data_IF_599289269945
#
_entry.id   IF_599289269945
#
_cell.length_a   1.000
_cell.length_b   1.000
_cell.length_c   1.000
_cell.angle_alpha   90.00
_cell.angle_beta   90.00
_cell.angle_gamma   90.00
#
_symmetry.space_group_name_H-M   'P 1'
#
loop_
_entity.id
_entity.type
_entity.pdbx_description
1 polymer ?
#
# COMPACT_ATOMS: atom_id res chain seq x y z
N UNK A 1 51.46 24.97 46.55
CA UNK A 1 50.89 24.31 45.25
C UNK A 1 50.46 23.59 45.81
N UNK A 2 49.13 23.40 45.91
CA UNK A 2 48.38 22.34 45.75
C UNK A 2 48.18 20.93 44.27
N UNK A 3 47.89 20.37 43.99
CA UNK A 3 47.92 19.57 43.49
C UNK A 3 46.88 18.51 43.18
N UNK A 4 45.55 18.95 42.03
CA UNK A 4 44.55 18.21 41.94
C UNK A 4 44.63 17.09 40.73
N UNK A 5 44.03 15.84 41.18
CA UNK A 5 44.15 15.25 40.19
C UNK A 5 42.46 15.24 39.18
N UNK A 6 42.74 15.01 37.40
CA UNK A 6 41.41 14.99 37.25
C UNK A 6 40.14 14.19 37.22
N UNK A 7 38.98 14.33 37.09
CA UNK A 7 37.94 13.56 37.47
C UNK A 7 37.88 12.48 36.41
N UNK A 8 37.02 11.65 37.11
CA UNK A 8 36.61 10.56 35.87
C UNK A 8 35.72 10.87 34.84
N UNK A 9 36.11 10.36 33.56
CA UNK A 9 35.16 10.19 32.61
C UNK A 9 33.87 9.27 32.28
N UNK A 10 32.80 9.75 33.13
CA UNK A 10 31.54 9.07 32.74
C UNK A 10 31.11 8.41 31.04
N UNK A 11 31.07 6.88 31.13
CA UNK A 11 30.39 6.42 29.67
C UNK A 11 29.54 7.14 29.14
N UNK A 12 29.36 7.44 28.04
CA UNK A 12 28.35 7.90 27.22
C UNK A 12 26.95 6.75 27.60
N UNK A 13 26.11 7.18 27.93
CA UNK A 13 24.56 6.76 27.79
C UNK A 13 24.45 5.63 27.29
N UNK A 14 23.66 4.71 27.06
CA UNK A 14 23.31 3.34 26.41
C UNK A 14 22.39 4.01 25.63
N UNK A 15 22.67 4.03 24.82
CA UNK A 15 21.86 4.12 23.48
C UNK A 15 20.23 3.20 23.99
N UNK A 16 19.61 4.44 23.52
CA UNK A 16 17.90 4.05 23.96
C UNK A 16 17.37 3.12 22.66
N UNK A 17 16.74 2.05 23.39
CA UNK A 17 16.32 1.02 22.39
C UNK A 17 15.45 1.54 21.79
N UNK A 18 15.68 2.00 20.26
CA UNK A 18 14.32 2.00 19.66
C UNK A 18 13.26 1.07 19.68
N UNK A 19 11.73 1.77 19.70
CA UNK A 19 10.78 0.74 19.90
C UNK A 19 10.91 -0.35 19.14
N UNK A 20 9.99 -1.27 19.40
CA UNK A 20 10.43 -2.52 18.22
C UNK A 20 9.68 -2.24 17.03
N UNK A 21 9.97 -2.26 15.62
CA UNK A 21 9.44 -2.04 14.83
C UNK A 21 8.28 -2.68 14.88
N UNK A 22 7.54 -2.60 15.21
CA UNK A 22 5.76 -3.40 15.35
C UNK A 22 5.98 -3.64 14.00
N UNK A 23 5.88 -5.31 13.39
CA UNK A 23 5.46 -5.85 12.03
C UNK A 23 3.77 -5.71 12.27
N UNK A 24 3.56 -4.96 11.29
CA UNK A 24 2.20 -4.54 11.00
C UNK A 24 1.66 -6.18 10.57
N UNK A 25 0.01 -6.65 11.24
CA UNK A 25 -0.68 -7.72 11.50
C UNK A 25 -1.64 -7.66 10.08
N UNK A 26 -1.78 -6.61 9.63
CA UNK A 26 -3.22 -6.09 9.35
C UNK A 26 -3.11 -5.29 7.73
N UNK A 27 -3.43 -5.25 6.76
CA UNK A 27 -3.75 -3.82 5.81
C UNK A 27 -4.72 -3.71 5.79
N UNK A 28 -4.87 -2.14 5.51
CA UNK A 28 -6.25 -0.71 5.95
C UNK A 28 -6.37 -0.59 4.12
N UNK A 29 -7.75 -0.85 3.25
CA UNK A 29 -8.26 -0.50 2.49
C UNK A 29 -8.77 0.41 2.18
N UNK A 30 -9.05 1.71 2.37
CA UNK A 30 -9.81 3.01 2.33
C UNK A 30 -10.40 2.81 0.79
N UNK A 31 -11.12 3.44 0.83
CA UNK A 31 -11.91 3.98 -0.57
C UNK A 31 -12.56 5.21 -0.62
N UNK A 32 -12.53 6.27 -1.42
CA UNK A 32 -13.17 7.39 -1.46
C UNK A 32 -13.45 8.32 -2.83
N UNK A 33 -14.83 9.10 -2.79
CA UNK A 33 -14.62 9.88 -3.85
C UNK A 33 -13.95 11.12 -3.94
N UNK A 34 -13.26 11.70 -2.61
CA UNK A 34 -12.83 12.56 -2.02
C UNK A 34 -11.13 12.24 -2.71
N UNK A 35 -10.37 13.05 -3.32
CA UNK A 35 -8.72 12.90 -3.40
C UNK A 35 -8.27 13.07 -1.50
N UNK A 36 -7.36 11.52 -1.10
CA UNK A 36 -6.75 11.67 -0.10
C UNK A 36 -5.56 12.68 0.10
N UNK A 37 -5.72 13.03 1.09
CA UNK A 37 -4.38 14.09 1.30
C UNK A 37 -2.92 13.82 1.66
N UNK A 38 -2.46 12.84 0.27
CA UNK A 38 -1.23 12.64 0.17
C UNK A 38 0.17 13.31 0.27
N UNK A 39 -0.12 14.28 0.99
CA UNK A 39 1.33 15.37 1.81
C UNK A 39 1.46 14.51 3.30
N UNK A 40 0.75 13.56 3.90
CA UNK A 40 1.24 13.11 5.21
C UNK A 40 1.71 12.26 5.18
N UNK A 41 2.07 11.44 3.83
CA UNK A 41 2.14 9.78 3.92
C UNK A 41 3.65 9.98 2.95
N UNK A 42 4.96 9.03 3.31
CA UNK A 42 6.03 8.64 2.89
C UNK A 42 5.89 8.43 1.34
N UNK A 43 6.08 9.23 0.24
CA UNK A 43 5.99 8.92 -1.02
C UNK A 43 7.00 8.06 -1.38
N UNK A 44 7.52 6.86 -2.21
CA UNK A 44 8.54 6.66 -2.83
C UNK A 44 8.48 6.53 -4.46
N UNK A 45 7.21 6.20 -5.25
CA UNK A 45 8.00 6.27 -6.69
C UNK A 45 5.79 6.97 -6.57
N UNK A 46 5.71 7.43 -7.94
CA UNK A 46 4.34 8.03 -8.30
C UNK A 46 5.12 7.40 -10.66
N UNK A 47 3.47 7.01 -10.76
CA UNK A 47 3.28 6.88 -12.37
C UNK A 47 2.14 7.15 -12.72
N UNK A 48 2.33 7.93 -13.90
CA UNK A 48 0.95 7.65 -14.69
C UNK A 48 0.66 6.83 -15.45
N UNK A 49 -0.24 6.61 -15.42
CA UNK A 49 -1.11 4.94 -15.93
C UNK A 49 -2.51 5.62 -16.94
N UNK A 50 -3.07 4.80 -17.48
CA UNK A 50 -4.12 4.62 -18.10
C UNK A 50 -5.28 3.35 -17.66
N UNK A 51 -5.98 3.51 -16.72
CA UNK A 51 -7.28 2.78 -16.24
C UNK A 51 -8.36 3.20 -16.30
N UNK A 52 -9.58 2.20 -16.89
CA UNK A 52 -10.67 2.15 -17.93
C UNK A 52 -10.81 3.13 -18.83
N UNK A 53 -9.84 3.54 -19.87
CA UNK A 53 -9.61 4.81 -20.65
C UNK A 53 -9.22 5.75 -20.57
N UNK A 54 -9.21 6.34 -18.78
CA UNK A 54 -9.08 7.68 -18.00
C UNK A 54 -7.50 7.68 -17.75
N UNK A 55 -6.98 8.81 -17.51
CA UNK A 55 -5.80 9.18 -16.67
C UNK A 55 -6.25 8.93 -14.77
N UNK A 56 -4.95 7.82 -14.77
CA UNK A 56 -4.78 7.28 -13.72
C UNK A 56 -3.49 7.18 -13.19
N UNK A 57 -3.62 7.47 -12.07
CA UNK A 57 -1.93 7.75 -11.15
C UNK A 57 -1.70 6.66 -9.96
N UNK A 58 -0.60 6.37 -10.11
CA UNK A 58 -0.40 5.10 -9.09
C UNK A 58 0.49 5.60 -8.31
N UNK A 59 0.84 5.46 -7.01
CA UNK A 59 1.90 5.99 -6.22
C UNK A 59 2.13 4.76 -5.21
N UNK A 60 3.44 4.09 -4.99
CA UNK A 60 3.44 3.32 -3.65
C UNK A 60 3.65 4.59 -2.60
N UNK A 61 2.93 4.41 -1.45
CA UNK A 61 3.69 4.97 -0.06
C UNK A 61 4.00 3.95 0.88
N UNK A 62 5.20 4.68 1.57
CA UNK A 62 5.33 3.73 2.98
C UNK A 62 5.73 1.92 2.26
N UNK A 63 4.80 1.10 2.75
CA UNK A 63 5.11 -0.35 2.32
C UNK A 63 3.76 -0.20 1.44
N UNK A 64 3.35 0.34 0.97
CA UNK A 64 1.65 0.23 0.64
C UNK A 64 1.51 1.08 -0.61
N UNK A 65 0.52 1.62 -1.40
CA UNK A 65 0.00 2.23 -2.55
C UNK A 65 -1.12 3.06 -2.46
N UNK A 66 -1.40 3.76 -3.02
CA UNK A 66 -2.49 4.68 -3.40
C UNK A 66 -2.89 4.33 -5.52
N UNK A 67 -3.82 4.13 -5.82
CA UNK A 67 -4.40 4.17 -6.82
C UNK A 67 -5.93 5.35 -7.06
N UNK A 68 -5.19 6.52 -7.81
CA UNK A 68 -6.27 7.74 -8.19
C UNK A 68 -6.77 7.40 -9.79
N UNK A 69 -8.23 7.75 -9.68
CA UNK A 69 -8.51 7.90 -10.78
C UNK A 69 -9.93 8.79 -11.19
N UNK A 70 -9.22 9.94 -11.03
CA UNK A 70 -10.21 10.98 -10.80
C UNK A 70 -11.40 11.31 -11.29
N UNK A 71 -11.66 11.03 -13.03
CA UNK A 71 -12.46 10.85 -13.51
C UNK A 71 -13.51 10.40 -13.35
N UNK A 72 -13.33 9.09 -12.55
CA UNK A 72 -14.39 8.11 -11.86
C UNK A 72 -14.90 8.52 -10.45
N UNK A 73 -14.01 9.37 -10.02
CA UNK A 73 -14.03 10.09 -8.11
C UNK A 73 -13.71 8.28 -7.73
N UNK A 74 -12.71 8.17 -8.15
CA UNK A 74 -12.10 6.68 -7.15
C UNK A 74 -10.35 6.58 -6.96
N UNK A 75 -10.54 6.89 -5.57
CA UNK A 75 -9.57 6.76 -5.01
C UNK A 75 -9.12 5.14 -3.87
N UNK A 76 -8.57 4.67 -4.16
CA UNK A 76 -8.16 3.56 -3.11
C UNK A 76 -6.81 4.43 -2.42
N UNK A 77 -6.78 3.75 -1.67
CA UNK A 77 -5.65 3.95 -0.43
C UNK A 77 -5.34 2.86 0.37
N UNK A 78 -4.66 2.12 -0.06
CA UNK A 78 -3.67 1.15 0.93
C UNK A 78 -2.35 1.44 1.99
N UNK A 79 -2.99 0.38 3.38
CA UNK A 79 -2.08 1.11 4.49
C UNK A 79 -1.83 0.14 5.39
N UNK A 80 -0.45 -0.10 6.16
CA UNK A 80 -0.39 -0.83 7.54
C UNK A 80 -0.79 -0.29 8.83
N UNK A 81 -1.16 1.26 8.42
CA UNK A 81 -1.75 1.85 9.34
C UNK A 81 -3.18 1.93 9.43
N UNK A 82 -4.21 1.72 10.25
CA UNK A 82 -5.68 2.43 10.37
C UNK A 82 -5.96 3.58 9.99
N UNK A 83 -6.83 3.70 8.66
CA UNK A 83 -7.27 4.89 8.34
C UNK A 83 -8.68 5.45 8.45
N UNK A 84 -8.61 6.56 8.81
CA UNK A 84 -9.49 7.48 8.74
C UNK A 84 -10.77 7.20 8.08
N UNK A 85 -10.76 6.45 7.37
CA UNK A 85 -12.02 6.73 6.07
C UNK A 85 -13.18 5.96 6.67
N UNK A 86 -14.26 6.42 6.04
CA UNK A 86 -15.56 6.29 6.20
C UNK A 86 -15.90 4.63 5.43
N UNK A 87 -15.17 3.90 4.41
CA UNK A 87 -15.27 3.01 3.75
C UNK A 87 -13.35 2.38 4.06
N UNK A 88 -13.13 1.72 5.31
CA UNK A 88 -12.07 1.32 5.29
C UNK A 88 -12.11 -0.37 5.52
N UNK A 89 -11.62 -1.07 4.90
CA UNK A 89 -11.63 -2.91 4.64
C UNK A 89 -10.32 -3.59 5.72
N UNK A 90 -10.42 -3.96 6.21
CA UNK A 90 -9.23 -4.56 6.76
C UNK A 90 -9.01 -6.41 6.24
N UNK A 91 -7.58 -6.42 6.09
CA UNK A 91 -7.41 -7.86 5.69
C UNK A 91 -5.85 -8.20 6.86
N UNK A 92 -6.19 -9.14 7.40
CA UNK A 92 -4.82 -10.08 8.24
C UNK A 92 -3.72 -10.33 6.90
N UNK A 93 -2.79 -10.09 7.97
CA UNK A 93 -1.55 -10.80 6.70
C UNK A 93 -1.01 -11.65 7.06
N UNK A 94 -1.82 -12.94 6.30
CA UNK A 94 -1.58 -14.38 6.71
C UNK A 94 -1.84 -14.67 5.19
N UNK A 95 -0.73 -15.94 5.36
CA UNK A 95 -0.94 -17.32 3.97
C UNK A 95 -2.49 -17.53 3.72
N UNK A 96 -2.99 -17.66 3.16
CA UNK A 96 -4.65 -18.27 2.83
C UNK A 96 -5.45 -17.17 3.75
N UNK A 97 -5.34 -16.11 3.83
CA UNK A 97 -6.49 -15.14 3.64
C UNK A 97 -6.94 -14.69 2.49
N UNK A 98 -8.22 -14.68 2.53
CA UNK A 98 -9.22 -14.47 1.57
C UNK A 98 -9.98 -13.19 1.56
N UNK A 99 -10.21 -12.22 0.97
CA UNK A 99 -11.29 -10.84 1.27
C UNK A 99 -11.86 -10.50 -0.38
N UNK A 100 -12.80 -9.95 0.04
CA UNK A 100 -13.00 -9.37 -1.06
C UNK A 100 -13.97 -7.97 -0.81
N UNK A 101 -14.10 -7.04 -1.33
CA UNK A 101 -14.66 -5.46 -1.30
C UNK A 101 -15.19 -5.01 -2.50
N UNK A 102 -16.28 -4.04 -2.02
CA UNK A 102 -17.15 -3.63 -3.36
C UNK A 102 -17.00 -2.36 -3.31
N UNK A 103 -16.87 -1.19 -4.00
CA UNK A 103 -16.65 0.22 -4.30
C UNK A 103 -17.98 0.32 -5.17
N UNK A 104 -18.53 1.24 -4.69
CA UNK A 104 -19.62 1.84 -6.12
C UNK A 104 -19.79 3.02 -5.41
N UNK A 105 -19.96 3.85 -6.69
CA UNK A 105 -19.79 5.01 -7.44
C UNK A 105 -20.67 5.51 -8.09
N UNK A 106 -21.24 6.61 -8.55
CA UNK A 106 -22.45 7.16 -10.25
C UNK A 106 -21.87 6.88 -11.06
N UNK A 107 -20.24 6.52 -11.09
CA UNK A 107 -19.59 6.61 -12.76
C UNK A 107 -18.88 4.99 -12.56
N UNK A 108 -18.72 4.52 -11.38
CA UNK A 108 -18.13 3.26 -11.70
C UNK A 108 -18.29 2.13 -10.08
N UNK A 109 -18.31 0.81 -10.61
CA UNK A 109 -18.19 -0.36 -9.57
C UNK A 109 -16.89 -0.31 -9.47
N UNK A 110 -16.18 -0.92 -8.53
CA UNK A 110 -15.04 -2.13 -8.61
C UNK A 110 -15.55 -2.84 -7.81
N UNK A 111 -14.36 -3.80 -7.64
CA UNK A 111 -14.21 -5.06 -6.62
C UNK A 111 -13.07 -5.22 -6.68
N UNK A 112 -12.98 -5.32 -5.41
CA UNK A 112 -11.50 -5.84 -5.21
C UNK A 112 -11.39 -7.14 -4.41
N UNK A 113 -10.27 -8.13 -5.21
CA UNK A 113 -10.05 -9.60 -4.19
C UNK A 113 -8.84 -9.38 -3.93
N UNK A 114 -8.79 -9.72 -2.30
CA UNK A 114 -7.59 -10.35 -2.02
C UNK A 114 -6.96 -11.67 -1.20
N UNK A 115 -5.54 -11.51 -1.52
CA UNK A 115 -5.54 -13.49 -1.42
C UNK A 115 -3.90 -13.17 -0.56
N UNK A 116 -3.48 -13.65 0.49
CA UNK A 116 -2.41 -14.25 1.15
C UNK A 116 -1.93 -15.25 0.15
N UNK A 117 -0.71 -14.93 -0.51
CA UNK A 117 0.24 -16.33 -1.10
C UNK A 117 1.37 -16.63 -0.34
N UNK A 118 1.89 -17.64 -0.44
CA UNK A 118 3.10 -17.67 0.26
C UNK A 118 4.03 -17.14 -0.46
N UNK A 119 5.28 -15.80 -0.35
CA UNK A 119 6.12 -15.47 -0.83
C UNK A 119 6.44 -16.27 -2.06
N UNK A 120 7.16 -16.90 -2.48
CA UNK A 120 7.38 -17.79 -3.84
C UNK A 120 6.68 -17.63 -4.47
N UNK A 121 4.93 -16.90 -4.39
CA UNK A 121 4.30 -17.08 -5.83
C UNK A 121 4.21 -15.71 -6.49
N UNK A 122 5.01 -14.24 -5.77
CA UNK A 122 5.40 -13.01 -6.29
C UNK A 122 6.17 -13.42 -7.34
N UNK A 123 5.47 -13.04 -8.55
CA UNK A 123 6.09 -13.39 -9.91
C UNK A 123 7.35 -12.34 -10.14
N UNK A 124 7.40 -12.08 -9.60
CA UNK A 124 8.91 -10.48 -9.34
C UNK A 124 8.30 -8.90 -9.96
N UNK A 125 8.81 -8.06 -10.22
CA UNK A 125 8.89 -6.44 -10.80
C UNK A 125 8.57 -6.73 -11.88
N UNK A 126 9.11 -7.33 -12.96
CA UNK A 126 9.30 -6.81 -14.47
C UNK A 126 8.05 -6.51 -15.00
N UNK A 127 7.15 -7.38 -14.87
CA UNK A 127 5.99 -6.79 -15.42
C UNK A 127 5.07 -5.79 -14.76
N UNK A 128 5.27 -5.26 -13.70
CA UNK A 128 5.17 -4.07 -13.21
C UNK A 128 4.95 -2.96 -13.86
N UNK A 129 4.02 -2.55 -13.71
CA UNK A 129 3.56 -1.08 -14.25
C UNK A 129 4.31 0.15 -13.35
N UNK A 130 4.42 -0.41 -11.94
CA UNK A 130 4.86 0.50 -11.14
C UNK A 130 5.78 -0.88 -9.99
N UNK A 131 6.72 -0.54 -10.09
CA UNK A 131 7.37 -1.44 -8.32
C UNK A 131 8.26 -0.45 -7.54
N UNK A 132 8.93 -0.57 -6.51
CA UNK A 132 9.67 -0.19 -5.48
C UNK A 132 9.92 -1.45 -4.62
N UNK A 133 11.49 -1.50 -4.36
CA UNK A 133 11.96 -2.62 -3.83
C UNK A 133 12.20 -1.83 -2.17
N UNK A 134 12.07 -2.53 -1.08
CA UNK A 134 12.24 -1.57 0.16
C UNK A 134 13.71 -2.65 0.15
N UNK A 135 14.12 -3.55 0.20
CA UNK A 135 14.91 -4.75 0.62
C UNK A 135 14.58 -5.82 -0.25
N UNK A 136 16.04 -6.28 0.07
CA UNK A 136 16.16 -7.85 -1.50
C UNK A 136 14.49 -8.54 -2.11
N UNK A 137 13.74 -8.61 -1.02
CA UNK A 137 12.74 -9.54 -1.03
C UNK A 137 11.26 -9.16 -0.62
N UNK A 138 11.41 -7.59 -0.40
CA UNK A 138 10.77 -6.54 0.11
C UNK A 138 10.32 -5.47 -0.98
N UNK A 139 8.82 -6.03 -1.49
CA UNK A 139 8.39 -5.70 -2.80
C UNK A 139 7.02 -4.63 -2.50
N UNK A 140 6.40 -3.89 -3.29
CA UNK A 140 5.25 -3.01 -3.52
C UNK A 140 5.44 -2.88 -4.99
N UNK A 141 4.25 -3.66 -5.57
CA UNK A 141 3.89 -3.59 -7.03
C UNK A 141 2.52 -3.22 -7.94
N UNK A 142 2.58 -2.66 -8.98
CA UNK A 142 1.24 -2.38 -9.25
C UNK A 142 1.45 -2.60 -10.65
N UNK A 143 0.63 -3.29 -11.28
CA UNK A 143 0.59 -3.36 -12.50
C UNK A 143 -0.74 -3.46 -12.71
N UNK A 144 -1.08 -2.52 -14.04
CA UNK A 144 -2.59 -2.26 -14.83
C UNK A 144 -2.73 -3.65 -15.70
N UNK A 145 -3.50 -3.66 -16.17
CA UNK A 145 -4.14 -4.59 -16.70
C UNK A 145 -5.77 -4.22 -17.64
N UNK A 146 -6.07 -5.27 -18.66
CA UNK A 146 -7.57 -4.68 -18.83
C UNK A 146 -8.75 -4.94 -17.98
N UNK A 147 -9.45 -3.73 -17.38
CA UNK A 147 -10.88 -3.64 -16.86
C UNK A 147 -9.94 -3.52 -15.18
N UNK A 148 -8.53 -3.27 -15.22
CA UNK A 148 -8.31 -3.01 -13.81
C UNK A 148 -6.61 -3.18 -13.40
N UNK A 149 -6.51 -3.19 -12.35
CA UNK A 149 -5.23 -3.54 -11.85
C UNK A 149 -4.82 -4.78 -10.53
N UNK A 150 -3.98 -5.02 -10.71
CA UNK A 150 -3.18 -6.33 -9.42
C UNK A 150 -2.02 -5.70 -8.90
N UNK A 151 -2.02 -5.73 -7.64
CA UNK A 151 -0.93 -5.19 -6.74
C UNK A 151 0.34 -6.68 -5.88
N UNK A 152 1.18 -6.62 -5.77
CA UNK A 152 1.27 -7.11 -4.33
C UNK A 152 2.40 -6.52 -3.78
N UNK A 153 1.76 -6.95 -2.47
CA UNK A 153 2.93 -6.50 -1.61
C UNK A 153 3.63 -7.39 -0.79
N UNK A 154 4.74 -7.92 -0.86
CA UNK A 154 5.91 -8.67 -0.31
C UNK A 154 5.97 -8.45 1.42
N UNK A 155 6.16 -9.33 2.11
CA UNK A 155 6.78 -9.27 3.79
C UNK A 155 7.52 -10.89 4.36
N UNK A 156 8.59 -10.61 3.92
CA UNK A 156 9.39 -11.86 3.85
C UNK A 156 9.77 -11.95 5.44
N UNK A 157 9.58 -11.26 6.24
CA UNK A 157 9.07 -11.81 7.70
C UNK A 157 8.34 -12.87 7.71
N UNK A 158 6.42 -12.86 6.88
CA UNK A 158 6.06 -13.63 7.10
C UNK A 158 5.63 -14.80 6.13
N UNK A 159 6.39 -15.24 5.13
CA UNK A 159 6.65 -15.83 3.78
C UNK A 159 5.59 -15.52 3.00
N UNK A 160 5.05 -14.23 2.90
CA UNK A 160 3.52 -13.89 2.31
C UNK A 160 3.82 -13.06 1.06
N UNK A 161 3.29 -13.11 0.27
CA UNK A 161 2.90 -12.02 -0.93
C UNK A 161 1.29 -11.67 -1.35
N UNK A 162 0.91 -10.52 -0.55
CA UNK A 162 -0.22 -10.06 -0.68
C UNK A 162 -1.06 -9.65 -1.61
N UNK A 163 -1.41 -10.77 -2.80
CA UNK A 163 -2.27 -10.28 -4.11
C UNK A 163 -3.58 -9.83 -3.92
N UNK A 164 -3.86 -8.79 -4.39
CA UNK A 164 -4.74 -8.17 -4.88
C UNK A 164 -5.35 -7.86 -6.33
N UNK A 165 -6.27 -8.14 -6.47
CA UNK A 165 -7.06 -7.83 -8.03
C UNK A 165 -7.88 -6.85 -8.10
N UNK A 166 -7.89 -5.36 -8.51
CA UNK A 166 -9.00 -4.87 -8.55
C UNK A 166 -9.63 -4.78 -9.85
N UNK A 167 -10.76 -5.12 -10.42
CA UNK A 167 -11.61 -4.55 -11.19
C UNK A 167 -12.69 -3.80 -11.38
N UNK A 168 -12.93 -3.19 -12.34
CA UNK A 168 -13.58 -1.60 -12.67
C UNK A 168 -14.16 -2.04 -13.96
N UNK A 169 -15.54 -1.76 -13.37
CA UNK A 169 -16.73 -1.51 -14.79
C UNK A 169 -17.38 -0.06 -14.21
N UNK A 170 -16.91 0.19 -15.33
CA UNK A 170 -17.60 1.86 -15.35
C UNK A 170 -19.10 1.85 -15.62
N UNK A 171 -19.80 2.73 -15.41
CA UNK A 171 -21.42 2.63 -15.34
C UNK A 171 -21.46 3.87 -16.46
N UNK A 172 -22.07 3.07 -17.46
CA UNK A 172 -22.20 4.45 -18.62
C UNK A 172 -23.82 4.82 -17.85
N UNK A 173 -23.27 6.31 -18.22
CA UNK A 173 -24.34 7.24 -18.35
C UNK A 173 -25.40 6.70 -18.75
N UNK A 174 -26.74 6.85 -18.13
CA UNK A 174 -28.29 6.45 -18.55
C UNK A 174 -28.14 7.94 -19.38
N UNK A 175 -28.17 7.58 -21.45
CA UNK A 175 -28.45 9.40 -21.96
C UNK A 175 -29.71 9.50 -21.50
N UNK A 176 -30.50 10.21 -20.82
CA UNK A 176 -31.40 11.02 -21.11
C UNK A 176 -31.62 11.67 -21.85
#
# INVERSE_FOLDING_TARGET
MPSHPPSPTEPPAASDPSPPVETPTELYFGYSADVPDLTTVDVKTVAPATLAGEPAVLTVIGESHYVGLPAFDFHELCSCKPLPHERTHETPLSVGAEREFSFESDRLDARTVVEGRPLGDFPGPDDATVAYRFDPDAWTTIRVGDGGYETYHTYPECDLALYTETTMTPKREAQR
#
